data_IF_207862880923
#
_entry.id   IF_207862880923
#
_cell.length_a   1.000
_cell.length_b   1.000
_cell.length_c   1.000
_cell.angle_alpha   90.00
_cell.angle_beta   90.00
_cell.angle_gamma   90.00
#
_symmetry.space_group_name_H-M   'P 1'
#
loop_
_entity.id
_entity.type
_entity.pdbx_description
1 polymer ?
#
# COMPACT_ATOMS: atom_id res chain seq x y z
N UNK A 1 -20.68 21.11 28.39
CA UNK A 1 -19.96 21.85 26.99
C UNK A 1 -18.94 20.69 26.30
N UNK A 2 -18.59 19.35 27.04
CA UNK A 2 -17.83 18.65 26.56
C UNK A 2 -18.32 17.35 25.77
N UNK A 3 -19.97 17.76 25.15
CA UNK A 3 -20.61 16.67 24.11
C UNK A 3 -19.72 17.19 22.52
N UNK A 4 -19.83 18.57 22.60
CA UNK A 4 -19.79 18.92 21.16
C UNK A 4 -18.64 18.77 20.65
N UNK A 5 -17.56 18.74 21.48
CA UNK A 5 -15.90 18.35 21.36
C UNK A 5 -15.65 16.84 20.52
N UNK A 6 -16.79 15.96 21.15
CA UNK A 6 -16.30 14.60 20.46
C UNK A 6 -17.40 14.22 19.03
N UNK A 7 -18.60 15.40 19.02
CA UNK A 7 -19.04 15.08 17.93
C UNK A 7 -18.17 15.74 16.52
N UNK A 8 -17.25 16.76 16.67
CA UNK A 8 -16.85 16.75 15.55
C UNK A 8 -15.60 15.95 15.07
N UNK A 9 -14.78 15.59 16.22
CA UNK A 9 -13.73 14.82 16.20
C UNK A 9 -14.42 13.54 15.73
N UNK A 10 -15.33 13.10 15.77
CA UNK A 10 -16.00 11.69 15.32
C UNK A 10 -16.23 11.70 13.43
N UNK A 11 -17.17 12.96 13.45
CA UNK A 11 -17.53 13.26 12.00
C UNK A 11 -16.30 13.73 10.94
N UNK A 12 -14.88 14.22 11.78
CA UNK A 12 -13.55 14.23 11.32
C UNK A 12 -13.46 12.88 10.97
N UNK A 13 -13.05 11.79 11.86
CA UNK A 13 -12.82 10.69 11.93
C UNK A 13 -13.44 10.00 10.29
N UNK A 14 -15.13 10.07 10.65
CA UNK A 14 -15.89 9.87 9.35
C UNK A 14 -15.34 9.78 7.86
N UNK A 15 -15.01 11.20 8.03
CA UNK A 15 -14.50 11.72 6.56
C UNK A 15 -13.56 11.61 6.52
N UNK A 16 -12.50 10.85 7.09
CA UNK A 16 -10.78 10.64 7.02
C UNK A 16 -11.56 8.50 6.51
N UNK A 17 -12.95 7.89 7.12
CA UNK A 17 -12.51 6.60 6.58
C UNK A 17 -13.36 6.37 5.38
N UNK A 18 -13.74 7.80 4.81
CA UNK A 18 -15.00 8.00 3.27
C UNK A 18 -13.72 8.50 1.97
N UNK A 19 -12.25 8.84 2.49
CA UNK A 19 -11.33 9.33 1.93
C UNK A 19 -11.69 10.87 1.27
N UNK A 20 -12.46 11.48 2.53
CA UNK A 20 -12.70 12.85 2.40
C UNK A 20 -11.85 13.57 2.86
N UNK A 21 -10.38 13.58 2.73
CA UNK A 21 -9.37 14.11 3.46
C UNK A 21 -9.64 15.61 3.42
N UNK A 22 -9.85 16.16 2.38
CA UNK A 22 -10.26 17.75 2.59
C UNK A 22 -11.59 18.42 3.52
N UNK A 23 -12.19 17.54 3.88
CA UNK A 23 -13.46 18.13 4.38
C UNK A 23 -13.08 17.50 6.11
N UNK A 24 -12.52 16.78 6.07
CA UNK A 24 -11.59 15.70 7.48
C UNK A 24 -10.86 17.44 7.66
N UNK A 25 -9.86 17.87 7.45
CA UNK A 25 -8.81 19.13 7.52
C UNK A 25 -9.91 19.96 8.21
N UNK A 26 -11.02 20.33 6.97
CA UNK A 26 -11.23 21.55 7.20
C UNK A 26 -12.19 21.61 8.62
N UNK A 27 -12.57 20.23 8.78
CA UNK A 27 -13.52 20.03 10.31
C UNK A 27 -12.39 20.01 11.45
N UNK A 28 -11.27 19.40 11.21
CA UNK A 28 -10.32 19.47 12.61
C UNK A 28 -9.89 21.01 12.31
N UNK A 29 -9.07 21.79 11.09
CA UNK A 29 -8.55 23.15 11.13
C UNK A 29 -9.76 23.61 12.06
N UNK A 30 -10.96 24.01 12.36
CA UNK A 30 -11.44 24.95 12.98
C UNK A 30 -11.69 24.28 14.56
N UNK A 31 -11.73 22.77 14.90
CA UNK A 31 -11.56 22.23 15.99
C UNK A 31 -10.44 22.89 16.88
N UNK A 32 -9.19 22.42 16.29
CA UNK A 32 -8.21 23.11 16.76
C UNK A 32 -7.55 24.36 17.19
N UNK A 33 -8.75 25.51 16.34
CA UNK A 33 -8.33 26.40 16.93
C UNK A 33 -8.70 26.83 18.54
N UNK A 34 -10.17 26.14 18.93
CA UNK A 34 -10.28 26.07 20.30
C UNK A 34 -9.80 25.33 21.04
N UNK A 35 -9.24 23.87 20.72
CA UNK A 35 -8.70 23.12 21.57
C UNK A 35 -7.30 22.62 20.72
N UNK A 36 -6.51 23.71 20.79
CA UNK A 36 -4.92 23.57 20.34
C UNK A 36 -4.03 22.86 21.23
N UNK A 37 -4.14 22.39 22.90
CA UNK A 37 -3.63 21.11 23.23
C UNK A 37 -4.39 19.90 23.21
N UNK A 38 -4.95 19.45 22.50
CA UNK A 38 -6.17 18.22 22.08
C UNK A 38 -4.84 17.03 21.72
N UNK A 39 -4.71 15.85 22.09
CA UNK A 39 -3.58 15.50 21.44
C UNK A 39 -3.96 14.27 19.81
N UNK A 40 -5.38 14.08 20.44
CA UNK A 40 -6.09 13.23 19.70
C UNK A 40 -6.91 14.11 18.19
N UNK A 41 -7.09 15.16 18.45
CA UNK A 41 -7.64 16.39 17.30
C UNK A 41 -6.17 16.45 16.34
N UNK A 42 -4.89 16.33 16.85
CA UNK A 42 -3.91 17.04 16.44
C UNK A 42 -3.20 15.29 15.45
N UNK A 43 -3.50 14.36 16.15
CA UNK A 43 -3.83 12.95 15.71
C UNK A 43 -4.10 12.59 14.32
N UNK A 44 -5.13 12.70 14.02
CA UNK A 44 -6.50 12.74 13.28
C UNK A 44 -5.94 13.75 12.24
N UNK A 45 -5.63 15.11 12.94
CA UNK A 45 -5.15 15.92 11.87
C UNK A 45 -4.35 15.55 10.76
N UNK A 46 -3.34 14.74 11.30
CA UNK A 46 -1.87 14.33 10.68
C UNK A 46 -2.26 13.05 9.94
N UNK A 47 -2.99 12.27 10.14
CA UNK A 47 -4.28 11.74 8.73
C UNK A 47 -5.10 12.39 7.65
N UNK A 48 -5.43 13.50 8.07
CA UNK A 48 -6.51 14.02 7.29
C UNK A 48 -5.36 15.12 6.26
N UNK A 49 -4.10 15.30 6.09
CA UNK A 49 -3.22 16.27 5.50
C UNK A 49 -2.64 14.68 4.57
N UNK A 50 -2.48 15.84 2.81
CA UNK A 50 -1.64 14.88 2.09
C UNK A 50 -0.42 15.48 1.70
N UNK A 51 -0.05 16.46 2.91
CA UNK A 51 1.10 17.01 2.63
C UNK A 51 1.99 16.70 3.85
N UNK A 52 2.74 15.37 3.57
CA UNK A 52 3.35 14.58 4.51
C UNK A 52 4.35 15.60 5.61
N UNK A 53 4.98 16.87 4.82
CA UNK A 53 5.58 17.40 5.91
C UNK A 53 4.68 18.55 7.01
N UNK A 54 3.41 18.21 6.33
CA UNK A 54 2.24 18.62 7.34
C UNK A 54 1.89 17.73 8.66
N UNK A 55 2.02 16.46 8.07
CA UNK A 55 1.77 15.34 8.95
C UNK A 55 2.31 15.00 9.96
N UNK A 56 3.59 15.20 10.00
CA UNK A 56 5.09 14.70 10.64
C UNK A 56 4.85 15.91 11.94
N UNK A 57 4.29 17.35 11.15
CA UNK A 57 4.65 18.33 12.33
C UNK A 57 3.42 18.31 13.04
N UNK A 58 2.17 17.52 12.58
CA UNK A 58 0.87 17.46 13.64
C UNK A 58 1.22 16.19 14.43
N UNK A 59 1.80 15.20 14.02
CA UNK A 59 2.54 14.33 14.91
C UNK A 59 3.37 14.23 15.89
N UNK A 60 4.63 15.10 15.37
CA UNK A 60 6.00 15.99 16.41
C UNK A 60 4.58 17.11 17.73
N UNK A 61 3.83 17.41 17.23
CA UNK A 61 2.80 18.43 18.50
C UNK A 61 2.08 17.20 19.11
N UNK A 62 1.63 16.07 18.54
CA UNK A 62 1.14 15.26 19.53
C UNK A 62 2.52 15.00 20.81
N UNK A 63 3.52 13.89 20.03
CA UNK A 63 4.62 13.74 20.95
C UNK A 63 4.72 15.05 21.83
N UNK A 64 4.82 16.14 21.58
CA UNK A 64 4.99 17.36 22.45
C UNK A 64 3.91 16.93 23.81
N UNK A 65 2.77 17.19 23.11
CA UNK A 65 1.67 17.06 24.05
C UNK A 65 1.40 16.19 25.02
N UNK A 66 1.66 14.71 24.27
CA UNK A 66 1.71 13.67 25.37
C UNK A 66 2.56 12.57 24.25
N UNK A 67 3.79 12.38 25.48
CA UNK A 67 5.12 11.80 25.19
C UNK A 67 4.92 10.26 25.11
N UNK A 68 3.22 10.05 25.64
CA UNK A 68 3.09 8.33 25.59
C UNK A 68 2.36 7.85 24.75
N UNK A 69 1.16 8.84 24.06
CA UNK A 69 0.75 8.38 22.73
C UNK A 69 0.88 7.42 21.80
N UNK A 70 0.05 6.49 21.80
CA UNK A 70 0.34 4.94 21.00
C UNK A 70 0.62 5.36 20.00
N UNK A 71 1.46 4.67 19.29
CA UNK A 71 1.57 4.54 17.70
C UNK A 71 2.05 5.65 17.23
N UNK A 72 2.41 6.76 17.60
CA UNK A 72 2.81 8.32 17.29
C UNK A 72 4.35 7.83 17.11
N UNK A 73 5.05 7.93 17.65
CA UNK A 73 6.56 7.32 17.98
C UNK A 73 6.56 6.92 16.43
N UNK A 74 5.90 5.41 16.18
CA UNK A 74 6.19 4.63 15.40
C UNK A 74 5.72 5.21 13.45
N UNK A 75 5.27 5.93 13.84
CA UNK A 75 4.02 7.00 12.30
C UNK A 75 5.54 7.86 11.87
N UNK A 76 6.01 8.11 13.12
CA UNK A 76 7.33 9.35 12.57
C UNK A 76 8.51 8.64 12.26
N UNK A 77 8.71 7.87 12.87
CA UNK A 77 9.92 7.29 12.31
C UNK A 77 9.92 6.29 11.09
N UNK A 78 8.80 5.82 10.86
CA UNK A 78 8.14 5.29 9.48
C UNK A 78 8.10 6.37 8.36
N UNK A 79 7.72 7.79 8.99
CA UNK A 79 7.75 8.82 7.81
C UNK A 79 9.00 9.41 7.70
N UNK A 80 9.58 9.46 8.37
CA UNK A 80 11.22 9.66 8.26
C UNK A 80 11.72 8.59 6.97
N UNK A 81 11.83 7.59 7.66
CA UNK A 81 12.56 6.68 6.91
C UNK A 81 11.81 6.73 5.03
N UNK A 82 11.08 7.11 4.44
CA UNK A 82 10.40 7.31 3.69
C UNK A 82 11.52 8.42 2.87
N UNK A 83 11.80 9.99 3.40
CA UNK A 83 12.78 11.34 3.05
C UNK A 83 14.00 10.73 3.02
N UNK A 84 14.63 9.48 3.08
CA UNK A 84 15.80 9.06 3.19
C UNK A 84 16.04 8.23 1.75
N UNK A 85 15.53 8.37 0.67
CA UNK A 85 15.98 7.81 -0.53
C UNK A 85 16.94 8.93 -0.55
N UNK A 86 18.36 9.08 -0.80
CA UNK A 86 19.10 9.75 -1.31
C UNK A 86 19.10 10.11 -2.68
N UNK A 87 18.41 11.34 -2.86
CA UNK A 87 18.48 11.59 -4.21
C UNK A 87 19.21 10.85 -5.56
N UNK A 88 19.29 10.46 -6.32
CA UNK A 88 20.18 9.51 -7.44
C UNK A 88 21.79 11.00 -7.78
N UNK A 89 22.78 10.75 -7.33
CA UNK A 89 23.60 11.37 -7.23
C UNK A 89 23.88 11.97 -8.74
N UNK A 90 23.19 12.75 -9.80
CA UNK A 90 22.86 12.64 -10.79
C UNK A 90 24.52 13.70 -11.19
N UNK A 91 25.28 12.65 -12.15
CA UNK A 91 26.62 13.20 -12.14
C UNK A 91 26.33 14.45 -12.85
N UNK A 92 26.96 15.66 -11.95
CA UNK A 92 27.54 16.98 -11.98
C UNK A 92 27.61 17.48 -13.37
N UNK A 93 26.82 17.48 -14.54
CA UNK A 93 26.82 18.36 -15.71
C UNK A 93 27.83 19.42 -15.41
N UNK A 94 29.22 19.18 -15.95
CA UNK A 94 30.14 20.24 -16.04
C UNK A 94 29.55 21.82 -15.80
N UNK A 95 29.60 22.02 -14.72
CA UNK A 95 29.03 23.79 -14.71
C UNK A 95 30.01 24.26 -15.89
N UNK A 96 29.17 25.13 -16.87
CA UNK A 96 29.40 25.90 -17.69
C UNK A 96 30.33 27.17 -16.81
N UNK A 97 31.08 27.75 -17.17
CA UNK A 97 31.70 28.72 -16.31
C UNK A 97 30.81 29.77 -17.24
N UNK A 98 30.67 30.38 -16.47
CA UNK A 98 29.80 31.82 -16.97
C UNK A 98 30.44 32.63 -16.44
N UNK A 99 31.55 33.35 -16.99
CA UNK A 99 32.46 33.91 -17.45
C UNK A 99 31.55 34.90 -17.21
N UNK A 100 31.90 36.27 -16.26
CA UNK A 100 31.79 37.48 -16.19
C UNK A 100 31.25 38.14 -16.63
N UNK A 101 30.11 38.45 -17.17
CA UNK A 101 29.79 39.55 -17.17
C UNK A 101 28.30 40.31 -16.14
N UNK A 102 28.80 40.90 -15.53
CA UNK A 102 27.44 41.72 -14.24
C UNK A 102 27.88 43.02 -14.79
N UNK A 103 26.13 43.57 -15.09
CA UNK A 103 26.01 44.56 -15.60
C UNK A 103 25.69 45.59 -14.38
N UNK A 104 26.80 46.80 -14.03
CA UNK A 104 26.18 47.75 -13.14
C UNK A 104 25.08 47.97 -12.28
N UNK A 105 24.86 47.91 -11.04
CA UNK A 105 23.55 48.55 -10.47
C UNK A 105 22.88 49.87 -10.78
N UNK A 106 21.94 49.66 -11.51
CA UNK A 106 21.56 51.10 -11.55
C UNK A 106 20.33 51.06 -10.88
N UNK A 107 20.55 52.31 -9.32
CA UNK A 107 20.08 52.33 -8.54
C UNK A 107 18.09 52.84 -8.98
N UNK A 108 17.57 52.18 -9.13
CA UNK A 108 15.93 52.62 -9.51
C UNK A 108 14.74 52.22 -8.16
N UNK A 109 14.06 52.81 -7.63
CA UNK A 109 13.30 53.54 -6.54
C UNK A 109 12.16 51.94 -6.29
N UNK A 110 12.06 51.46 -5.54
CA UNK A 110 11.13 50.28 -4.92
C UNK A 110 9.68 50.93 -5.63
N UNK A 111 9.60 49.60 -7.13
CA UNK A 111 8.02 49.86 -7.31
C UNK A 111 7.48 48.57 -6.42
N UNK A 112 6.47 48.97 -5.96
CA UNK A 112 5.22 47.87 -4.78
C UNK A 112 4.98 46.88 -6.33
N UNK A 113 5.26 45.51 -5.78
CA UNK A 113 4.59 44.39 -7.06
C UNK A 113 3.57 43.94 -6.25
N UNK A 114 2.60 45.08 -6.80
CA UNK A 114 0.94 44.20 -7.01
C UNK A 114 1.08 42.96 -7.15
N UNK A 115 0.63 41.50 -6.25
CA UNK A 115 0.06 40.64 -6.61
C UNK A 115 -1.02 40.10 -6.92
N UNK A 116 -1.31 40.16 -8.46
CA UNK A 116 -2.80 39.91 -8.92
C UNK A 116 -3.29 38.53 -9.00
N UNK A 117 -4.12 38.45 -7.59
CA UNK A 117 -4.27 36.96 -7.11
C UNK A 117 -5.73 37.39 -8.12
N UNK A 118 -5.67 36.13 -9.22
CA UNK A 118 -6.61 35.90 -10.19
C UNK A 118 -7.54 34.55 -9.67
N UNK A 119 -8.66 35.15 -8.55
CA UNK A 119 -9.49 34.54 -7.95
C UNK A 119 -10.72 34.51 -9.24
N UNK A 120 -10.27 33.18 -9.97
CA UNK A 120 -11.47 32.90 -11.30
C UNK A 120 -12.33 32.11 -10.36
N UNK A 121 -13.89 33.23 -10.32
CA UNK A 121 -15.20 33.11 -9.46
C UNK A 121 -16.08 32.49 -10.47
N UNK A 122 -15.93 30.81 -10.08
CA UNK A 122 -16.31 30.35 -11.28
C UNK A 122 -18.41 30.60 -10.90
N UNK A 123 -19.07 30.94 -12.06
CA UNK A 123 -19.93 31.95 -12.07
C UNK A 123 -21.31 30.72 -11.54
N UNK A 124 -21.97 31.20 -10.23
CA UNK A 124 -23.05 30.75 -9.63
C UNK A 124 -23.98 29.82 -10.34
N UNK A 125 -24.15 30.38 -11.58
CA UNK A 125 -25.02 29.90 -12.39
C UNK A 125 -24.68 28.04 -12.95
N UNK A 126 -22.87 27.81 -12.60
CA UNK A 126 -22.87 27.10 -13.34
C UNK A 126 -23.09 25.41 -12.76
N UNK A 127 -23.02 25.75 -11.27
CA UNK A 127 -23.19 25.11 -9.81
C UNK A 127 -25.09 24.73 -10.16
N UNK A 128 -25.95 25.64 -10.07
CA UNK A 128 -26.76 25.27 -10.77
C UNK A 128 -27.44 24.71 -11.18
N UNK A 129 -26.59 24.50 -12.89
CA UNK A 129 -26.81 23.80 -13.86
C UNK A 129 -26.75 22.11 -13.41
N UNK A 130 -25.58 21.95 -12.84
CA UNK A 130 -25.09 20.82 -12.42
C UNK A 130 -25.64 20.05 -11.68
N UNK A 131 -26.04 20.74 -10.20
CA UNK A 131 -26.80 20.05 -9.42
C UNK A 131 -28.48 19.87 -10.36
N UNK A 132 -29.02 20.94 -10.86
CA UNK A 132 -30.05 20.26 -11.91
C UNK A 132 -29.61 18.67 -12.18
N UNK A 133 -29.04 18.66 -13.28
CA UNK A 133 -28.14 17.31 -13.62
C UNK A 133 -28.24 16.23 -12.92
N UNK A 134 -27.87 16.34 -11.66
CA UNK A 134 -27.54 15.30 -10.66
C UNK A 134 -28.90 14.87 -10.32
N UNK A 135 -29.91 16.01 -9.90
CA UNK A 135 -31.27 15.53 -9.68
C UNK A 135 -32.10 15.31 -10.99
N UNK A 136 -31.82 15.10 -12.10
CA UNK A 136 -32.72 14.54 -13.14
C UNK A 136 -32.15 13.05 -13.49
N UNK A 137 -30.80 12.96 -13.62
CA UNK A 137 -29.98 11.32 -13.66
C UNK A 137 -30.71 10.85 -12.24
N UNK A 138 -30.73 11.49 -10.82
CA UNK A 138 -31.17 10.34 -9.44
C UNK A 138 -32.36 9.79 -9.66
N UNK A 139 -33.68 11.18 -10.23
CA UNK A 139 -35.05 10.38 -10.79
C UNK A 139 -34.78 9.53 -11.81
N UNK A 140 -34.10 9.71 -12.93
CA UNK A 140 -34.10 8.68 -13.78
C UNK A 140 -33.51 7.39 -13.88
N UNK A 141 -33.06 7.30 -12.68
CA UNK A 141 -32.89 6.03 -11.78
C UNK A 141 -33.59 5.43 -11.29
N UNK A 142 -34.21 5.98 -10.14
CA UNK A 142 -35.49 5.84 -9.50
C UNK A 142 -36.88 5.27 -10.57
N UNK A 143 -37.10 5.65 -11.45
CA UNK A 143 -38.30 5.19 -12.54
C UNK A 143 -38.59 3.97 -12.38
N UNK A 144 -37.24 3.22 -13.11
CA UNK A 144 -37.66 1.63 -13.39
C UNK A 144 -37.79 0.67 -12.47
N UNK A 145 -37.63 1.36 -10.80
CA UNK A 145 -37.56 0.68 -9.71
C UNK A 145 -39.31 0.69 -9.23
N UNK A 146 -40.63 1.12 -9.91
CA UNK A 146 -41.96 1.70 -9.77
C UNK A 146 -42.62 1.13 -10.78
N UNK A 147 -41.87 0.53 -12.17
CA UNK A 147 -42.53 -0.21 -13.17
C UNK A 147 -42.65 -1.76 -12.95
N UNK A 148 -43.70 -2.30 -12.09
CA UNK A 148 -43.89 -3.54 -11.62
C UNK A 148 -44.49 -4.22 -13.22
N UNK A 149 -44.87 -5.57 -13.09
CA UNK A 149 -45.60 -6.66 -14.00
C UNK A 149 -44.84 -6.79 -15.33
N UNK A 150 -43.81 -7.97 -15.31
CA UNK A 150 -43.46 -9.25 -16.50
C UNK A 150 -44.08 -10.10 -15.59
N UNK A 151 -44.95 -11.13 -16.03
CA UNK A 151 -45.67 -12.18 -15.67
C UNK A 151 -44.91 -13.22 -16.15
N UNK A 152 -44.32 -14.26 -15.65
CA UNK A 152 -43.40 -15.14 -15.84
C UNK A 152 -44.37 -16.03 -15.21
N UNK A 153 -44.53 -17.08 -16.07
CA UNK A 153 -45.27 -18.25 -16.38
C UNK A 153 -45.33 -19.80 -15.49
N UNK A 154 -45.09 -20.17 -14.55
CA UNK A 154 -45.11 -21.15 -13.65
C UNK A 154 -44.87 -22.45 -14.70
N UNK A 155 -43.88 -23.02 -15.06
CA UNK A 155 -44.12 -24.54 -15.49
C UNK A 155 -43.46 -25.51 -14.53
N UNK A 156 -44.64 -26.26 -14.10
CA UNK A 156 -44.54 -27.09 -13.16
C UNK A 156 -43.86 -28.49 -13.91
N UNK A 157 -42.87 -28.61 -13.05
CA UNK A 157 -42.12 -30.03 -13.34
C UNK A 157 -42.50 -31.18 -12.77
N UNK A 158 -43.07 -31.96 -12.75
CA UNK A 158 -43.46 -33.10 -11.57
C UNK A 158 -42.51 -34.16 -11.45
N UNK A 159 -42.24 -34.84 -10.20
CA UNK A 159 -41.84 -36.76 -9.92
C UNK A 159 -40.47 -36.96 -9.72
N UNK A 160 -40.06 -37.27 -8.53
CA UNK A 160 -40.25 -38.39 -7.90
C UNK A 160 -39.65 -37.97 -6.47
N UNK A 161 -40.42 -39.27 -6.29
CA UNK A 161 -40.60 -39.90 -4.64
C UNK A 161 -39.57 -41.12 -4.63
N UNK A 162 -38.75 -41.47 -3.39
CA UNK A 162 -38.05 -42.00 -2.77
C UNK A 162 -37.87 -42.38 -1.39
N UNK A 163 -38.67 -42.47 -0.32
CA UNK A 163 -38.48 -43.58 0.43
C UNK A 163 -36.95 -44.35 1.10
N UNK A 164 -36.61 -44.86 1.65
CA UNK A 164 -37.10 -45.37 3.20
C UNK A 164 -36.46 -44.67 4.74
N UNK A 165 -36.43 -45.16 5.94
CA UNK A 165 -37.30 -45.90 6.43
C UNK A 165 -37.33 -45.73 8.11
N UNK A 166 -38.29 -46.01 8.89
CA UNK A 166 -38.43 -45.62 9.75
C UNK A 166 -37.98 -47.09 11.01
N UNK A 167 -37.07 -46.33 11.96
CA UNK A 167 -37.21 -47.28 13.11
C UNK A 167 -36.38 -45.60 14.51
N UNK A 168 -36.94 -46.00 15.31
CA UNK A 168 -38.21 -46.15 16.22
C UNK A 168 -37.25 -46.25 18.08
N UNK A 169 -37.54 -45.70 19.05
CA UNK A 169 -37.21 -45.94 19.96
C UNK A 169 -36.26 -44.93 21.06
N UNK A 170 -36.88 -44.04 21.67
CA UNK A 170 -36.76 -44.00 23.49
C UNK A 170 -35.77 -43.61 23.85
N UNK A 171 -35.70 -42.52 24.46
CA UNK A 171 -34.88 -41.94 25.77
C UNK A 171 -35.07 -40.30 26.13
N UNK A 172 -35.92 -40.00 26.48
CA UNK A 172 -35.97 -38.23 27.63
C UNK A 172 -34.48 -38.82 28.39
N UNK A 173 -33.51 -37.40 28.52
CA UNK A 173 -32.48 -37.27 29.53
C UNK A 173 -32.02 -36.51 29.69
N UNK A 174 -32.97 -35.46 30.08
CA UNK A 174 -32.77 -33.77 30.36
C UNK A 174 -31.07 -33.72 31.14
N UNK A 175 -30.18 -33.39 30.79
CA UNK A 175 -28.53 -33.66 31.29
C UNK A 175 -28.83 -31.89 31.52
N UNK A 176 -28.76 -31.44 32.59
CA UNK A 176 -28.10 -30.08 33.48
C UNK A 176 -26.59 -29.79 32.75
N UNK A 177 -26.07 -28.71 32.66
CA UNK A 177 -24.94 -28.55 32.58
C UNK A 177 -24.32 -28.31 34.04
N UNK A 178 -23.42 -29.08 34.64
CA UNK A 178 -22.67 -28.68 35.63
C UNK A 178 -21.93 -27.58 35.46
N UNK A 179 -21.49 -26.73 36.19
CA UNK A 179 -20.65 -26.04 36.16
C UNK A 179 -19.20 -26.63 36.71
N UNK A 180 -18.14 -26.88 36.01
CA UNK A 180 -16.94 -27.36 36.64
C UNK A 180 -15.69 -26.17 37.22
N UNK A 181 -15.93 -25.86 37.99
CA UNK A 181 -14.69 -24.59 38.57
C UNK A 181 -13.52 -25.90 38.03
N UNK A 182 -12.71 -24.32 37.30
CA UNK A 182 -11.08 -24.69 36.53
C UNK A 182 -10.17 -24.53 37.71
N UNK A 183 -9.65 -24.81 38.68
CA UNK A 183 -8.68 -24.53 39.43
C UNK A 183 -7.59 -24.40 38.89
N UNK A 184 -6.99 -22.57 39.80
CA UNK A 184 -5.67 -21.84 39.14
C UNK A 184 -4.31 -23.44 39.89
N UNK A 185 -3.78 -23.27 38.79
CA UNK A 185 -2.86 -24.23 38.93
C UNK A 185 -1.93 -23.09 38.42
N UNK A 186 -0.89 -21.95 39.04
CA UNK A 186 0.27 -21.24 39.01
C UNK A 186 1.66 -22.12 39.23
N UNK A 187 1.94 -22.19 37.68
CA UNK A 187 3.84 -22.85 37.83
C UNK A 187 4.80 -22.01 37.97
N UNK A 188 5.76 -22.34 39.27
CA UNK A 188 6.62 -21.66 40.02
C UNK A 188 7.73 -20.91 39.08
N UNK A 189 8.16 -19.67 39.39
CA UNK A 189 9.56 -19.31 39.19
C UNK A 189 10.65 -20.06 39.68
N UNK A 190 11.43 -20.93 38.55
CA UNK A 190 12.71 -21.33 38.06
C UNK A 190 13.63 -20.67 37.40
N UNK A 191 14.57 -19.57 37.90
CA UNK A 191 15.72 -19.70 37.24
C UNK A 191 16.79 -20.61 36.97
N UNK A 192 17.21 -20.30 36.00
CA UNK A 192 18.34 -21.13 35.70
C UNK A 192 19.95 -20.36 35.60
N UNK A 193 20.75 -19.88 36.34
CA UNK A 193 21.88 -19.81 36.25
C UNK A 193 22.99 -20.16 35.26
N UNK A 194 23.69 -19.33 34.84
CA UNK A 194 24.51 -18.79 34.16
C UNK A 194 25.24 -20.48 33.43
N UNK A 195 25.76 -20.34 31.61
CA UNK A 195 26.85 -20.64 31.58
C UNK A 195 27.52 -20.16 30.57
N UNK A 196 28.64 -19.31 30.64
CA UNK A 196 29.13 -18.72 29.89
C UNK A 196 30.04 -19.47 29.19
N UNK A 197 30.28 -20.26 27.67
CA UNK A 197 31.36 -20.54 27.04
C UNK A 197 32.10 -19.76 26.22
N UNK A 198 33.23 -19.46 26.56
CA UNK A 198 33.80 -18.70 25.61
C UNK A 198 34.16 -19.54 24.11
N UNK A 199 33.98 -19.65 23.66
CA UNK A 199 34.80 -20.05 22.45
C UNK A 199 35.67 -18.90 21.53
N UNK A 200 37.21 -19.85 21.71
CA UNK A 200 38.10 -19.34 21.51
C UNK A 200 38.16 -19.55 19.41
N UNK A 201 38.32 -18.41 18.56
CA UNK A 201 38.53 -18.30 17.27
C UNK A 201 39.73 -17.51 17.09
N UNK A 202 40.74 -18.28 16.31
CA UNK A 202 41.79 -17.74 15.98
C UNK A 202 41.39 -17.19 14.09
N UNK A 203 41.95 -16.24 13.67
CA UNK A 203 41.98 -16.30 12.44
C UNK A 203 43.34 -16.62 11.87
N UNK A 204 43.38 -17.87 10.86
CA UNK A 204 44.98 -17.82 10.14
C UNK A 204 44.62 -17.45 8.53
N UNK A 205 45.58 -16.63 8.50
CA UNK A 205 46.33 -16.74 6.70
C UNK A 205 45.27 -16.34 5.92
N UNK A 206 45.55 -15.23 5.21
CA UNK A 206 45.63 -15.06 3.50
C UNK A 206 46.20 -15.99 2.97
N UNK A 207 45.19 -16.39 1.65
CA UNK A 207 46.76 -15.63 0.18
C UNK A 207 45.57 -14.39 -0.85
N UNK A 208 46.67 -13.40 -0.94
CA UNK A 208 46.89 -13.12 -2.06
C UNK A 208 47.01 -14.10 -3.14
N UNK A 209 46.37 -13.91 -4.34
CA UNK A 209 47.30 -14.04 -5.46
C UNK A 209 46.44 -12.16 -6.46
N UNK A 210 47.88 -11.65 -6.93
CA UNK A 210 47.82 -11.25 -7.79
C UNK A 210 48.18 -11.90 -9.38
N UNK A 211 47.99 -12.05 -10.53
CA UNK A 211 49.29 -11.33 -11.20
C UNK A 211 48.28 -10.74 -12.26
N UNK A 212 48.95 -9.85 -12.94
CA UNK A 212 49.82 -9.64 -14.85
C UNK A 212 48.59 -8.58 -15.18
N UNK A 213 49.76 -7.49 -15.79
CA UNK A 213 49.64 -6.80 -16.78
C UNK A 213 49.87 -7.27 -18.17
N UNK A 214 49.01 -6.49 -18.96
CA UNK A 214 49.28 -6.77 -20.51
C UNK A 214 48.83 -5.92 -21.03
N UNK A 215 49.59 -4.67 -21.87
CA UNK A 215 48.97 -3.90 -22.34
C UNK A 215 48.83 -4.26 -24.03
N UNK A 216 47.71 -3.68 -24.84
CA UNK A 216 47.68 -3.33 -26.33
C UNK A 216 46.85 -2.38 -26.68
N UNK A 217 47.61 -1.47 -27.41
CA UNK A 217 46.55 -0.24 -27.73
C UNK A 217 46.11 -0.52 -29.17
N UNK A 218 45.62 0.61 -29.24
CA UNK A 218 45.49 0.80 -30.51
C UNK A 218 44.07 0.34 -31.99
N UNK A 219 43.44 1.71 -32.13
CA UNK A 219 42.61 1.79 -33.68
C UNK A 219 41.08 1.32 -32.80
N UNK A 220 40.36 2.83 -32.83
CA UNK A 220 40.22 3.70 -33.75
C UNK A 220 39.15 3.76 -34.97
N UNK A 221 38.12 3.63 -34.83
CA UNK A 221 37.50 3.83 -35.64
C UNK A 221 36.00 4.94 -34.94
N UNK A 222 35.79 6.10 -35.94
CA UNK A 222 34.47 6.89 -35.52
C UNK A 222 33.67 6.47 -35.89
N UNK A 223 32.43 6.29 -34.69
CA UNK A 223 30.66 6.10 -35.43
C UNK A 223 30.42 7.58 -36.07
N UNK A 224 30.62 7.56 -37.02
CA UNK A 224 29.68 8.79 -38.32
C UNK A 224 28.01 8.41 -37.24
N UNK A 225 27.99 9.89 -36.91
CA UNK A 225 26.70 10.12 -36.61
C UNK A 225 25.46 10.04 -38.08
N UNK A 226 24.50 9.15 -37.62
CA UNK A 226 23.79 8.22 -38.86
C UNK A 226 22.26 8.78 -37.64
N UNK A 227 21.75 10.08 -38.28
CA UNK A 227 20.79 9.88 -38.10
C UNK A 227 19.71 8.83 -38.18
N UNK A 228 18.86 8.32 -37.30
CA UNK A 228 17.82 7.48 -36.51
C UNK A 228 16.85 8.53 -36.84
N UNK A 229 15.72 8.50 -37.86
CA UNK A 229 14.16 8.87 -37.05
C UNK A 229 14.02 8.94 -35.47
N UNK A 230 13.12 9.32 -35.26
CA UNK A 230 12.28 9.16 -34.01
C UNK A 230 11.69 8.20 -34.35
N UNK A 231 12.17 6.81 -33.79
CA UNK A 231 11.34 5.64 -33.72
C UNK A 231 10.31 5.89 -32.62
N UNK A 232 9.21 5.80 -32.60
CA UNK A 232 8.14 5.92 -32.26
C UNK A 232 8.79 4.39 -31.12
N UNK A 233 9.02 5.13 -29.95
CA UNK A 233 8.69 3.95 -29.11
C UNK A 233 7.37 3.69 -28.75
N UNK A 234 7.22 2.48 -28.74
CA UNK A 234 5.66 1.80 -28.14
C UNK A 234 5.38 2.11 -26.52
N UNK A 235 4.97 2.64 -26.57
CA UNK A 235 4.40 3.54 -25.28
C UNK A 235 4.36 2.08 -23.78
N UNK A 236 5.24 2.70 -23.00
CA UNK A 236 5.09 2.02 -21.80
C UNK A 236 3.48 1.88 -21.37
N UNK A 237 2.90 2.31 -21.89
CA UNK A 237 1.18 2.15 -21.05
C UNK A 237 0.82 1.07 -21.24
N UNK A 238 1.16 0.59 -22.58
CA UNK A 238 0.54 -0.72 -23.16
C UNK A 238 1.46 -2.13 -22.49
N UNK A 239 2.52 -1.72 -21.98
CA UNK A 239 3.09 -2.84 -21.15
C UNK A 239 2.49 -2.42 -19.71
N UNK A 240 2.60 -1.97 -19.35
CA UNK A 240 1.75 -2.10 -17.72
C UNK A 240 0.58 -2.31 -17.75
N UNK A 241 -0.04 -2.14 -18.76
CA UNK A 241 -1.53 -2.80 -19.05
C UNK A 241 -1.69 -4.66 -18.85
N UNK A 242 -0.16 -5.17 -19.64
CA UNK A 242 -0.57 -6.25 -20.08
C UNK A 242 0.41 -6.98 -18.96
N UNK A 243 0.76 -6.37 -17.73
CA UNK A 243 1.69 -6.95 -16.68
C UNK A 243 0.65 -6.99 -15.63
N UNK A 244 -0.54 -5.81 -15.18
CA UNK A 244 -1.29 -6.13 -14.57
C UNK A 244 -2.38 -7.03 -14.64
N UNK A 245 -2.57 -7.46 -16.24
CA UNK A 245 -3.64 -8.57 -16.11
C UNK A 245 -2.94 -9.86 -16.05
N UNK A 246 -1.60 -9.93 -15.85
CA UNK A 246 -0.75 -11.23 -15.50
C UNK A 246 -1.09 -11.74 -14.46
N UNK A 247 -1.20 -10.88 -12.51
CA UNK A 247 -1.26 -10.53 -11.23
C UNK A 247 -2.51 -11.03 -11.42
N UNK A 248 -3.57 -10.51 -11.85
CA UNK A 248 -4.81 -10.73 -11.89
C UNK A 248 -5.09 -12.17 -12.45
N UNK A 249 -4.66 -13.17 -13.15
CA UNK A 249 -4.94 -14.42 -13.86
C UNK A 249 -4.23 -15.07 -12.69
N UNK A 250 -2.80 -15.13 -12.71
CA UNK A 250 -2.44 -15.71 -11.79
C UNK A 250 -3.40 -15.83 -10.09
N UNK A 251 -3.88 -14.40 -9.76
CA UNK A 251 -4.72 -14.28 -8.29
C UNK A 251 -6.35 -14.60 -8.55
N UNK A 252 -6.45 -15.49 -9.93
CA UNK A 252 -7.90 -15.70 -9.71
C UNK A 252 -8.54 -16.73 -8.28
N UNK A 253 -7.53 -17.69 -8.18
CA UNK A 253 -8.22 -18.43 -6.90
C UNK A 253 -8.04 -17.27 -5.53
N UNK A 254 -7.89 -16.17 -5.60
CA UNK A 254 -7.42 -15.33 -4.37
C UNK A 254 -8.89 -14.39 -4.82
N UNK A 255 -9.37 -13.82 -3.15
CA UNK A 255 -10.09 -12.27 -3.21
C UNK A 255 -8.92 -11.23 -3.70
N UNK A 256 -8.84 -10.78 -4.76
CA UNK A 256 -8.09 -9.41 -4.82
C UNK A 256 -9.25 -8.67 -5.42
N UNK A 257 -8.54 -7.55 -4.22
CA UNK A 257 -9.29 -6.05 -4.17
C UNK A 257 -9.33 -5.55 -6.09
N UNK A 258 -10.45 -5.00 -6.63
CA UNK A 258 -10.59 -4.71 -7.92
C UNK A 258 -9.88 -3.26 -7.88
N UNK A 259 -8.52 -3.64 -9.09
CA UNK A 259 -8.20 -2.27 -9.22
C UNK A 259 -6.90 -1.26 -8.29
N UNK A 260 -6.61 -2.45 -7.21
CA UNK A 260 -5.52 -2.79 -6.78
C UNK A 260 -4.29 -2.30 -7.21
N UNK A 261 -3.81 -3.03 -8.39
CA UNK A 261 -2.99 -3.40 -9.21
C UNK A 261 -2.18 -2.38 -9.70
N UNK A 262 -1.19 -2.29 -9.15
CA UNK A 262 -0.28 -1.24 -9.63
C UNK A 262 1.89 -1.89 -9.62
N UNK A 263 2.23 -0.82 -10.06
CA UNK A 263 3.70 -0.64 -9.97
C UNK A 263 4.30 0.20 -9.09
N UNK A 264 4.54 -0.13 -7.95
CA UNK A 264 5.71 0.40 -7.42
C UNK A 264 7.02 0.32 -7.09
N UNK A 265 7.89 1.05 -6.67
CA UNK A 265 9.16 0.93 -6.84
C UNK A 265 9.44 -0.13 -5.17
N UNK A 266 10.01 -1.15 -5.25
CA UNK A 266 10.41 -1.79 -3.65
C UNK A 266 11.22 -1.52 -3.64
N UNK A 267 12.00 -2.76 -2.32
CA UNK A 267 13.68 -3.53 -2.39
C UNK A 267 13.71 -4.17 -3.72
N UNK A 268 12.77 -4.74 -4.33
CA UNK A 268 12.47 -6.03 -5.37
C UNK A 268 12.94 -5.45 -6.82
N UNK A 269 13.07 -4.02 -6.55
CA UNK A 269 13.25 -3.23 -8.08
C UNK A 269 11.52 -2.32 -8.47
N UNK A 270 11.60 -2.68 -10.28
CA UNK A 270 10.02 -1.95 -10.34
C UNK A 270 8.78 -3.37 -9.94
N UNK A 271 8.42 -3.50 -9.19
CA UNK A 271 6.95 -4.29 -8.65
C UNK A 271 6.09 -4.34 -9.15
N UNK A 272 5.35 -5.31 -9.46
CA UNK A 272 3.91 -5.54 -9.41
C UNK A 272 3.62 -5.84 -8.48
N UNK A 273 2.13 -4.98 -8.01
CA UNK A 273 1.75 -5.52 -6.86
C UNK A 273 0.24 -5.43 -6.87
N UNK A 274 -0.46 -6.31 -6.02
CA UNK A 274 -1.87 -6.25 -6.19
C UNK A 274 -2.50 -6.64 -4.50
N UNK A 275 -3.63 -5.88 -4.27
CA UNK A 275 -4.05 -6.59 -2.52
C UNK A 275 -4.88 -7.69 -2.97
N UNK A 276 -4.76 -8.41 -2.20
CA UNK A 276 -5.91 -9.64 -1.70
C UNK A 276 -6.48 -9.45 -0.41
N UNK A 277 -7.77 -9.38 -0.57
CA UNK A 277 -8.50 -9.80 1.19
C UNK A 277 -8.07 -10.83 1.49
N UNK A 278 -7.86 -10.68 3.00
CA UNK A 278 -7.94 -11.43 4.15
C UNK A 278 -8.31 -11.37 5.38
N UNK A 279 -8.36 -12.09 5.93
CA UNK A 279 -8.34 -11.78 7.74
C UNK A 279 -7.24 -12.57 8.33
N UNK A 280 -6.93 -11.81 9.87
CA UNK A 280 -5.74 -11.76 10.11
C UNK A 280 -5.46 -13.49 10.62
N UNK A 281 -6.78 -13.79 11.04
CA UNK A 281 -6.88 -15.60 11.15
C UNK A 281 -6.68 -16.59 10.03
N UNK A 282 -6.86 -16.14 8.69
CA UNK A 282 -6.20 -17.14 7.61
C UNK A 282 -4.96 -16.31 7.02
N UNK A 283 -4.21 -15.17 7.29
CA UNK A 283 -3.10 -14.75 6.76
C UNK A 283 -2.10 -15.70 6.73
N UNK A 284 -2.21 -16.52 7.63
CA UNK A 284 -0.39 -17.95 7.63
C UNK A 284 -0.98 -19.02 6.74
N UNK A 285 -2.12 -19.06 6.32
CA UNK A 285 -2.61 -20.36 5.42
C UNK A 285 -2.47 -19.78 4.07
N UNK A 286 -3.17 -18.61 3.98
CA UNK A 286 -2.88 -17.36 2.40
C UNK A 286 -1.64 -17.78 2.26
N UNK A 287 -0.44 -16.72 2.60
CA UNK A 287 0.45 -16.50 2.62
C UNK A 287 1.31 -17.33 1.55
N UNK A 288 1.53 -18.84 2.12
CA UNK A 288 1.92 -19.52 1.17
C UNK A 288 1.28 -19.85 -0.05
N UNK A 289 -0.08 -19.95 -0.28
CA UNK A 289 -0.16 -20.34 -1.37
C UNK A 289 -0.29 -19.18 -2.12
N UNK A 290 -0.15 -17.93 -2.12
CA UNK A 290 -0.37 -16.80 -2.70
C UNK A 290 1.27 -17.14 -3.49
N UNK A 291 2.27 -16.80 -2.54
CA UNK A 291 3.40 -16.96 -3.03
C UNK A 291 3.70 -17.94 -4.14
N UNK A 292 3.27 -19.16 -3.85
CA UNK A 292 3.18 -20.59 -4.43
C UNK A 292 2.33 -20.06 -6.20
N UNK A 293 1.70 -19.64 -6.03
CA UNK A 293 0.78 -18.85 -7.10
C UNK A 293 1.94 -17.73 -8.03
N UNK A 294 2.41 -16.92 -7.49
CA UNK A 294 3.31 -15.80 -7.91
C UNK A 294 4.51 -16.62 -8.50
N UNK A 295 4.91 -17.19 -8.03
CA UNK A 295 6.32 -17.98 -8.61
C UNK A 295 5.80 -18.83 -9.40
N UNK A 296 4.56 -19.58 -9.73
CA UNK A 296 3.98 -20.14 -10.92
C UNK A 296 3.91 -19.44 -12.28
N UNK A 297 3.63 -18.19 -12.25
CA UNK A 297 3.97 -16.68 -12.85
C UNK A 297 4.91 -16.47 -13.47
N UNK A 298 6.14 -16.55 -13.12
CA UNK A 298 7.62 -16.44 -13.19
C UNK A 298 7.56 -16.61 -14.67
N UNK A 299 7.09 -17.40 -15.49
CA UNK A 299 7.70 -17.87 -16.58
C UNK A 299 7.06 -16.52 -17.78
N UNK A 300 5.97 -15.80 -17.51
CA UNK A 300 5.07 -14.91 -18.13
C UNK A 300 5.70 -13.64 -17.43
N UNK A 301 6.49 -13.63 -16.73
CA UNK A 301 7.38 -11.99 -15.91
C UNK A 301 7.79 -11.51 -17.32
N UNK A 302 7.52 -10.40 -17.25
CA UNK A 302 7.72 -9.39 -18.71
C UNK A 302 9.99 -9.11 -17.90
N UNK A 303 10.86 -8.66 -19.08
CA UNK A 303 11.78 -8.21 -18.74
C UNK A 303 11.52 -6.75 -18.39
N UNK A 304 12.14 -6.03 -16.89
CA UNK A 304 12.13 -4.73 -16.18
C UNK A 304 11.29 -4.65 -15.54
N UNK A 305 10.37 -5.87 -15.13
CA UNK A 305 10.10 -6.56 -13.47
C UNK A 305 11.24 -6.72 -12.39
N UNK A 306 11.25 -6.57 -11.57
CA UNK A 306 12.05 -6.79 -10.56
C UNK A 306 11.67 -7.71 -9.82
N UNK A 307 10.34 -7.69 -9.54
CA UNK A 307 9.43 -8.60 -8.67
C UNK A 307 7.71 -8.28 -8.64
N UNK A 308 7.20 -9.57 -7.99
CA UNK A 308 6.09 -9.74 -8.23
C UNK A 308 5.27 -9.66 -6.30
N UNK A 309 4.58 -8.66 -5.79
CA UNK A 309 4.66 -8.58 -4.93
C UNK A 309 3.06 -8.40 -4.38
N UNK A 310 2.25 -9.08 -2.93
CA UNK A 310 1.13 -9.05 -2.51
C UNK A 310 1.10 -8.02 -1.52
N UNK A 311 0.19 -7.42 -1.32
CA UNK A 311 -0.58 -6.56 0.13
C UNK A 311 -1.89 -7.55 0.12
N UNK A 312 -1.84 -8.24 1.52
CA UNK A 312 -2.20 -8.44 2.30
C UNK A 312 -3.17 -7.59 3.26
N UNK A 313 -4.56 -7.48 2.62
CA UNK A 313 -5.43 -6.02 3.36
C UNK A 313 -6.92 -6.76 4.43
N UNK A 314 -7.04 -6.28 5.13
CA UNK A 314 -8.33 -6.38 5.75
C UNK A 314 -9.74 -5.37 4.99
N UNK A 315 -10.10 -6.09 4.38
CA UNK A 315 -11.13 -5.97 3.27
C UNK A 315 -12.70 -5.17 4.09
N UNK A 316 -12.64 -6.00 5.28
CA UNK A 316 -13.53 -5.67 6.34
C UNK A 316 -13.64 -4.75 7.13
N UNK A 317 -11.79 -4.07 7.44
CA UNK A 317 -11.29 -2.68 7.66
C UNK A 317 -10.65 -1.71 6.62
N UNK A 318 -11.64 -1.40 5.94
CA UNK A 318 -11.15 -0.40 5.21
C UNK A 318 -10.01 -0.46 4.22
N UNK A 319 -9.44 -1.96 3.85
CA UNK A 319 -8.42 -2.58 3.26
C UNK A 319 -7.11 -1.79 3.96
N UNK A 320 -7.07 -2.31 5.34
CA UNK A 320 -6.45 -1.58 6.31
C UNK A 320 -5.26 -3.05 5.74
N UNK A 321 -3.62 -2.53 5.09
CA UNK A 321 -2.78 -3.64 5.26
C UNK A 321 -2.27 -4.08 6.44
N UNK A 322 -2.29 -5.43 6.39
CA UNK A 322 -2.01 -6.52 6.92
C UNK A 322 -0.38 -7.15 6.92
N UNK A 323 -0.30 -7.45 5.67
CA UNK A 323 1.13 -7.74 5.16
C UNK A 323 1.25 -7.24 4.16
N UNK A 324 2.84 -7.22 3.90
CA UNK A 324 3.27 -6.98 2.30
C UNK A 324 4.31 -7.89 2.27
N UNK A 325 4.37 -8.87 0.93
CA UNK A 325 5.37 -9.67 0.81
C UNK A 325 5.48 -9.58 -0.62
N UNK A 326 6.75 -10.43 -1.29
CA UNK A 326 6.98 -10.49 -2.48
C UNK A 326 8.40 -11.63 -2.79
N UNK A 327 8.38 -11.67 -3.76
CA UNK A 327 9.36 -12.64 -4.28
C UNK A 327 9.96 -11.78 -5.71
N UNK A 328 11.21 -12.23 -5.82
CA UNK A 328 12.22 -11.41 -6.99
C UNK A 328 11.78 -12.25 -7.82
N UNK A 329 11.72 -11.86 -9.77
CA UNK A 329 11.49 -12.04 -10.84
C UNK A 329 12.42 -12.89 -11.10
N UNK A 330 13.70 -13.03 -10.67
CA UNK A 330 14.29 -13.89 -10.58
C UNK A 330 14.30 -15.25 -9.78
N UNK A 331 13.76 -14.86 -8.42
CA UNK A 331 13.40 -16.34 -8.01
C UNK A 331 12.25 -17.08 -8.38
N UNK A 332 10.82 -16.18 -8.90
CA UNK A 332 10.03 -16.78 -9.78
C UNK A 332 9.97 -17.70 -10.77
N UNK A 333 10.97 -17.00 -11.52
CA UNK A 333 11.44 -17.48 -12.79
C UNK A 333 12.34 -18.84 -12.10
N UNK A 334 12.84 -19.22 -11.50
CA UNK A 334 13.90 -20.31 -11.23
C UNK A 334 12.81 -21.23 -10.28
N UNK A 335 11.37 -20.98 -9.68
CA UNK A 335 11.09 -21.95 -9.33
C UNK A 335 9.89 -22.52 -10.38
N UNK A 336 9.32 -21.45 -12.00
CA UNK A 336 8.66 -21.80 -12.72
C UNK A 336 9.42 -22.63 -13.31
N UNK A 337 10.82 -22.51 -13.47
CA UNK A 337 11.86 -23.43 -14.52
C UNK A 337 11.84 -25.03 -13.24
N UNK A 338 11.29 -25.10 -12.37
CA UNK A 338 11.41 -25.75 -11.27
C UNK A 338 13.14 -26.17 -11.14
N UNK A 339 13.94 -25.08 -10.96
CA UNK A 339 15.12 -24.76 -10.27
C UNK A 339 15.33 -24.46 -8.78
N UNK A 340 13.81 -24.37 -8.12
CA UNK A 340 14.31 -23.95 -6.90
C UNK A 340 12.85 -24.64 -6.23
N UNK A 341 12.32 -25.50 -5.17
CA UNK A 341 11.87 -26.15 -4.70
C UNK A 341 10.71 -24.92 -4.11
N UNK A 342 9.74 -25.62 -3.76
CA UNK A 342 8.60 -24.73 -2.67
C UNK A 342 9.14 -23.87 -1.18
N UNK A 343 10.30 -24.79 -0.49
CA UNK A 343 10.65 -24.73 0.58
C UNK A 343 11.39 -24.11 0.39
N UNK A 344 12.59 -23.40 -0.50
CA UNK A 344 13.32 -23.11 -1.24
C UNK A 344 12.96 -21.52 -1.23
N UNK A 345 11.66 -21.44 -2.43
CA UNK A 345 11.13 -19.88 -2.86
C UNK A 345 10.21 -19.52 -0.76
N UNK A 346 9.66 -20.34 -0.63
CA UNK A 346 9.49 -19.55 0.45
C UNK A 346 10.21 -19.53 1.68
N UNK A 347 11.63 -19.28 1.27
CA UNK A 347 12.67 -19.23 2.15
C UNK A 347 13.26 -17.49 1.98
N UNK A 348 13.14 -17.38 0.40
CA UNK A 348 13.54 -16.15 -0.33
C UNK A 348 12.26 -15.24 -0.66
N UNK A 349 11.11 -15.59 0.44
CA UNK A 349 9.89 -13.99 0.80
C UNK A 349 10.76 -13.35 1.30
N UNK A 350 10.80 -12.18 0.19
CA UNK A 350 10.86 -10.60 0.91
C UNK A 350 10.00 -10.29 1.89
N UNK A 351 9.82 -9.50 2.79
CA UNK A 351 8.95 -8.88 3.61
C UNK A 351 9.18 -7.60 3.19
N UNK A 352 8.22 -7.09 2.55
CA UNK A 352 8.05 -5.14 2.58
C UNK A 352 8.03 -4.32 3.52
N UNK A 353 8.61 -3.51 3.55
CA UNK A 353 8.33 -2.63 4.67
C UNK A 353 6.80 -1.70 4.63
#
# INVERSE_FOLDING_TARGET
MTEVSGDELRAAYEAIQADELARARDILSAYLVDHPNDPDGWWLYAHAVSDASQGLKALETVIKLDPKYPNAQALIDEATAFDIEPAPSEPAKPIRSFAADQPKPSSAKPATVQVRSSGSRIPTWLVAVVVLLIVVAALALLLPRLGGEGEQAATAVADASETPGSVGVGGTDTVTPQVVETDTNTPATGEPTETLETATDAPTEMPTESPTEGPTEASGETPTESAASPTEEPSSAETAVSQIALVESTLSGFAVVPGSEVQVQTPLGNTAVADVCTDAGSLRSQIPDVITALGTAGSQIPDGVGGLAVRFVDCNANNALIRYVGISSDDARAFAAGEIDEAALRSRIAVIP
#
